data_IF_131485038549
#
_entry.id   IF_131485038549
#
_cell.length_a   1.000
_cell.length_b   1.000
_cell.length_c   1.000
_cell.angle_alpha   90.00
_cell.angle_beta   90.00
_cell.angle_gamma   90.00
#
_symmetry.space_group_name_H-M   'P 1'
#
loop_
_entity.id
_entity.type
_entity.pdbx_description
1 polymer ?
#
# COMPACT_ATOMS: atom_id res chain seq x y z
N UNK A 1 50.40 0.07 26.46
CA UNK A 1 49.48 0.81 26.43
C UNK A 1 49.29 1.24 25.42
N UNK A 2 48.52 1.41 24.01
CA UNK A 2 48.10 2.07 23.01
C UNK A 2 46.98 1.78 22.34
N UNK A 3 46.25 0.91 22.77
CA UNK A 3 44.76 0.44 22.32
C UNK A 3 44.06 1.25 22.99
N UNK A 4 44.08 1.58 24.18
CA UNK A 4 42.99 2.69 24.99
C UNK A 4 41.87 3.90 24.24
N UNK A 5 43.05 4.85 23.47
CA UNK A 5 42.86 5.81 22.77
C UNK A 5 42.04 6.08 21.98
N UNK A 6 41.46 5.09 20.66
CA UNK A 6 41.21 4.92 19.81
C UNK A 6 39.35 4.32 19.95
N UNK A 7 39.62 3.67 20.94
CA UNK A 7 38.22 2.70 21.62
C UNK A 7 37.45 4.24 22.46
N UNK A 8 38.08 5.41 22.93
CA UNK A 8 37.53 6.04 23.24
C UNK A 8 37.36 7.21 22.56
N UNK A 9 37.88 7.42 21.38
CA UNK A 9 37.44 8.39 20.13
C UNK A 9 35.82 7.68 19.38
N UNK A 10 36.13 6.22 19.05
CA UNK A 10 34.86 5.62 18.36
C UNK A 10 33.39 6.15 19.47
N UNK A 11 34.14 5.32 20.87
CA UNK A 11 33.01 6.07 21.87
C UNK A 11 31.90 7.34 21.63
N UNK A 12 33.33 8.29 21.83
CA UNK A 12 33.07 9.54 20.99
C UNK A 12 32.51 9.90 20.12
N UNK A 13 32.48 9.49 18.62
CA UNK A 13 31.68 9.55 17.80
C UNK A 13 30.58 9.29 17.94
N UNK A 14 30.26 7.69 18.26
CA UNK A 14 29.44 7.41 18.49
C UNK A 14 28.16 7.86 19.06
N UNK A 15 28.60 9.10 20.43
CA UNK A 15 28.43 9.56 21.24
C UNK A 15 27.77 10.74 20.20
N UNK A 16 28.10 11.36 19.13
CA UNK A 16 27.77 12.39 18.09
C UNK A 16 26.94 12.09 17.48
N UNK A 17 26.56 10.63 16.95
CA UNK A 17 26.02 9.86 16.12
C UNK A 17 24.09 9.69 16.60
N UNK A 18 24.24 9.92 18.08
CA UNK A 18 23.08 9.86 19.34
C UNK A 18 22.29 11.13 19.70
N UNK A 19 23.45 12.31 19.09
CA UNK A 19 22.96 13.62 19.64
C UNK A 19 22.18 14.34 18.50
N UNK A 20 22.32 14.21 17.39
CA UNK A 20 21.95 14.32 16.26
C UNK A 20 20.59 14.12 15.94
N UNK A 21 20.22 12.98 16.56
CA UNK A 21 18.54 12.37 16.38
C UNK A 21 18.03 12.81 17.55
N UNK A 22 18.01 13.38 18.73
CA UNK A 22 17.73 14.35 19.35
C UNK A 22 17.05 15.38 18.77
N UNK A 23 18.01 16.03 17.80
CA UNK A 23 17.93 17.25 17.68
C UNK A 23 16.14 17.95 16.89
N UNK A 24 15.85 16.51 16.06
CA UNK A 24 14.40 16.46 15.42
C UNK A 24 13.43 16.56 16.60
N UNK A 25 13.41 16.03 17.62
CA UNK A 25 12.38 15.82 18.49
C UNK A 25 11.99 16.94 19.69
N UNK A 26 13.21 17.76 19.30
CA UNK A 26 12.93 19.24 20.55
C UNK A 26 11.94 19.94 19.20
N UNK A 27 11.85 20.41 18.36
CA UNK A 27 10.78 21.22 17.57
C UNK A 27 9.71 20.13 17.99
N UNK A 28 9.15 19.28 17.75
CA UNK A 28 7.85 18.69 18.31
C UNK A 28 7.33 18.30 19.48
N UNK A 29 8.31 18.42 20.45
CA UNK A 29 8.03 18.83 21.49
C UNK A 29 7.43 19.93 22.34
N UNK A 30 8.28 21.36 21.62
CA UNK A 30 8.03 22.41 22.05
C UNK A 30 6.79 23.03 21.22
N UNK A 31 5.86 22.08 19.66
CA UNK A 31 4.99 22.39 19.33
C UNK A 31 3.69 21.73 20.07
N UNK A 32 3.85 20.96 20.78
CA UNK A 32 2.95 20.34 21.50
C UNK A 32 2.60 20.73 22.64
N UNK A 33 3.78 21.33 23.13
CA UNK A 33 3.65 21.87 24.68
C UNK A 33 3.30 23.26 24.48
N UNK A 34 3.34 24.13 23.58
CA UNK A 34 3.04 25.29 23.13
C UNK A 34 1.64 25.44 22.96
N UNK A 35 1.02 24.02 21.76
CA UNK A 35 -0.77 24.38 21.81
C UNK A 35 -1.27 23.37 23.03
N UNK A 36 -0.45 22.80 23.93
CA UNK A 36 -0.93 22.35 25.55
C UNK A 36 -1.06 23.58 26.26
N UNK A 37 -0.13 24.67 25.91
CA UNK A 37 -1.01 25.77 26.99
C UNK A 37 -1.47 26.87 26.34
N UNK A 38 -1.57 27.45 25.21
CA UNK A 38 -2.70 27.91 24.20
C UNK A 38 -4.27 27.20 24.75
N UNK A 39 -4.17 26.04 24.65
CA UNK A 39 -5.34 25.29 24.35
C UNK A 39 -6.07 25.63 25.86
N UNK A 40 -5.30 25.61 27.33
CA UNK A 40 -5.80 25.70 28.09
C UNK A 40 -5.88 27.27 28.89
N UNK A 41 -5.14 28.16 28.24
CA UNK A 41 -5.49 29.41 28.13
C UNK A 41 -6.52 29.98 27.44
N UNK A 42 -6.71 29.55 26.07
CA UNK A 42 -8.13 29.88 25.63
C UNK A 42 -9.52 29.21 26.47
N UNK A 43 -9.57 28.44 26.73
CA UNK A 43 -10.55 27.68 27.79
C UNK A 43 -10.64 28.81 28.87
N UNK A 44 -10.12 28.92 29.88
CA UNK A 44 -9.67 29.92 31.05
C UNK A 44 -10.75 31.37 30.47
N UNK A 45 -10.31 31.95 29.26
CA UNK A 45 -10.76 33.22 28.92
C UNK A 45 -12.14 33.48 28.63
N UNK A 46 -12.33 31.95 27.70
CA UNK A 46 -13.69 31.92 28.31
C UNK A 46 -14.71 31.82 28.86
N UNK A 47 -14.14 30.86 30.14
CA UNK A 47 -14.53 30.85 31.14
C UNK A 47 -14.74 32.22 32.03
N UNK A 48 -13.59 33.04 31.94
CA UNK A 48 -13.78 34.62 32.65
C UNK A 48 -14.79 35.32 32.08
N UNK A 49 -14.46 35.53 30.62
CA UNK A 49 -15.81 36.07 30.03
C UNK A 49 -17.42 35.98 30.37
N UNK A 50 -17.89 34.72 30.40
CA UNK A 50 -18.84 34.36 30.97
C UNK A 50 -19.36 34.36 32.59
N UNK A 51 -18.99 34.90 33.36
CA UNK A 51 -18.59 34.70 34.53
C UNK A 51 -19.03 36.14 34.93
N UNK A 52 -17.95 37.22 34.16
CA UNK A 52 -18.02 38.47 34.43
C UNK A 52 -19.03 39.37 33.68
N UNK A 53 -20.09 38.90 33.16
CA UNK A 53 -21.08 39.08 32.06
C UNK A 53 -22.28 39.04 33.02
N UNK A 54 -22.17 38.01 33.48
CA UNK A 54 -23.50 37.40 34.92
C UNK A 54 -23.24 38.36 35.52
N UNK A 55 -22.14 38.89 36.06
CA UNK A 55 -21.89 39.61 37.58
C UNK A 55 -22.60 41.18 37.16
N UNK A 56 -21.73 41.32 36.21
CA UNK A 56 -22.50 42.92 35.57
C UNK A 56 -23.68 43.30 35.28
N UNK A 57 -24.61 42.13 35.12
CA UNK A 57 -26.19 42.38 34.67
C UNK A 57 -26.81 41.92 36.03
N UNK A 58 -26.44 41.55 37.24
CA UNK A 58 -27.08 41.47 38.43
C UNK A 58 -26.88 43.21 38.91
N UNK A 59 -25.54 43.56 38.99
CA UNK A 59 -25.61 44.92 39.68
C UNK A 59 -26.38 46.28 38.60
N UNK A 60 -26.35 46.35 37.35
CA UNK A 60 -27.59 47.32 36.71
C UNK A 60 -28.32 47.40 37.33
N UNK A 61 -29.34 45.86 37.08
CA UNK A 61 -30.79 45.58 37.38
C UNK A 61 -30.84 46.47 39.02
N UNK A 62 -30.17 46.31 40.29
CA UNK A 62 -30.80 46.72 41.70
C UNK A 62 -30.20 48.31 41.46
N UNK A 63 -29.63 48.95 40.97
CA UNK A 63 -29.26 49.92 40.62
C UNK A 63 -30.07 50.88 39.98
N UNK A 64 -30.94 50.16 39.20
CA UNK A 64 -32.00 51.28 38.28
C UNK A 64 -33.40 50.79 39.19
N UNK A 65 -33.61 49.93 40.31
CA UNK A 65 -34.70 49.50 41.06
C UNK A 65 -34.49 50.54 41.88
N UNK A 66 -33.25 51.23 42.21
CA UNK A 66 -32.88 51.36 43.73
C UNK A 66 -33.06 53.65 43.39
N UNK A 67 -33.13 53.68 41.89
CA UNK A 67 -33.51 54.86 41.15
C UNK A 67 -34.56 55.41 41.18
N UNK A 68 -35.30 54.61 41.09
CA UNK A 68 -36.94 54.94 41.23
C UNK A 68 -37.65 54.97 41.86
N UNK A 69 -37.24 54.50 43.38
CA UNK A 69 -37.61 54.79 44.58
C UNK A 69 -37.12 56.19 45.00
N UNK A 70 -36.10 56.51 44.39
CA UNK A 70 -36.04 57.97 45.54
C UNK A 70 -36.26 58.90 44.11
N UNK A 71 -37.20 58.81 43.19
CA UNK A 71 -37.82 59.87 42.33
C UNK A 71 -39.27 59.72 42.65
N UNK A 72 -39.90 58.90 43.41
CA UNK A 72 -40.96 58.94 43.80
C UNK A 72 -41.20 59.21 44.85
N UNK A 73 -40.59 59.48 46.02
CA UNK A 73 -40.18 59.86 47.13
C UNK A 73 -40.16 61.84 47.34
N UNK A 74 -39.45 62.05 46.26
CA UNK A 74 -38.56 63.67 45.48
C UNK A 74 -39.91 64.20 45.02
N UNK A 75 -40.49 63.95 44.26
CA UNK A 75 -41.73 64.17 43.41
C UNK A 75 -43.42 64.70 44.39
N UNK A 76 -43.49 63.86 45.96
CA UNK A 76 -44.56 64.25 47.08
C UNK A 76 -44.34 65.31 47.35
N UNK A 77 -43.16 65.26 47.79
CA UNK A 77 -42.67 66.45 49.09
C UNK A 77 -42.64 68.34 48.43
N UNK A 78 -42.47 68.12 47.31
CA UNK A 78 -42.82 69.57 46.53
C UNK A 78 -43.99 70.10 46.22
N UNK A 79 -45.12 69.08 46.35
CA UNK A 79 -45.91 69.78 46.21
C UNK A 79 -47.28 70.31 47.15
N UNK A 80 -46.86 70.18 48.20
CA UNK A 80 -47.77 70.58 48.95
C UNK A 80 -47.15 72.13 50.55
N UNK A 81 -46.29 72.51 49.63
CA UNK A 81 -45.44 74.04 50.32
C UNK A 81 -46.16 75.09 50.01
N UNK A 82 -47.13 75.65 49.06
CA UNK A 82 -47.79 76.67 48.55
C UNK A 82 -48.87 76.87 48.19
N UNK A 83 -50.23 77.19 48.57
CA UNK A 83 -51.05 77.70 48.62
C UNK A 83 -51.96 78.25 50.00
N UNK A 84 -52.40 79.35 49.79
CA UNK A 84 -53.31 79.83 50.70
C UNK A 84 -53.07 81.06 52.12
N UNK A 85 -51.72 81.45 51.65
CA UNK A 85 -51.65 83.05 52.03
C UNK A 85 -52.59 84.38 51.62
N UNK A 86 -53.66 85.01 52.15
CA UNK A 86 -54.01 85.93 51.27
C UNK A 86 -55.62 85.87 51.52
N UNK A 87 -56.41 86.10 52.26
CA UNK A 87 -57.68 86.62 52.21
C UNK A 87 -58.10 87.34 53.30
N UNK A 88 -57.91 88.71 52.80
CA UNK A 88 -58.69 89.78 53.31
C UNK A 88 -58.35 90.02 55.20
N UNK A 89 -57.96 91.32 55.72
CA UNK A 89 -57.56 92.35 54.70
C UNK A 89 -58.30 93.26 54.14
N UNK A 90 -59.57 93.23 54.20
CA UNK A 90 -60.43 93.99 52.93
C UNK A 90 -61.49 94.48 54.13
N UNK A 91 -61.49 94.39 55.48
CA UNK A 91 -62.83 94.92 56.42
C UNK A 91 -61.68 96.08 57.12
N UNK A 92 -60.71 96.67 56.80
CA UNK A 92 -60.50 98.14 57.73
C UNK A 92 -60.85 99.20 56.57
N UNK A 93 -61.15 100.11 57.12
CA UNK A 93 -61.59 101.30 56.55
C UNK A 93 -63.06 101.52 55.77
N UNK A 94 -64.10 101.08 56.28
CA UNK A 94 -64.91 102.45 56.51
C UNK A 94 -65.94 102.49 57.54
N UNK A 95 -65.27 104.19 57.92
CA UNK A 95 -65.84 104.74 59.20
C UNK A 95 -65.00 104.96 60.59
N UNK A 96 -63.87 105.29 61.15
CA UNK A 96 -63.32 106.73 60.25
C UNK A 96 -63.95 108.12 61.01
N UNK A 97 -63.32 108.22 62.01
CA UNK A 97 -63.28 109.42 62.62
C UNK A 97 -64.56 110.28 62.82
N UNK A 98 -65.25 110.81 64.38
CA UNK A 98 -65.80 111.82 64.64
C UNK A 98 -65.68 111.28 65.69
N UNK A 99 -65.49 112.07 67.00
CA UNK A 99 -64.56 112.88 67.29
C UNK A 99 -64.26 112.93 69.13
N UNK A 100 -63.18 113.11 69.56
CA UNK A 100 -63.09 113.57 70.71
C UNK A 100 -63.12 115.05 70.85
N UNK A 101 -64.58 115.40 71.47
CA UNK A 101 -64.88 116.40 72.54
C UNK A 101 -66.33 115.69 72.86
N UNK A 102 -66.42 116.33 74.15
CA UNK A 102 -65.87 116.23 75.01
C UNK A 102 -65.91 116.18 76.38
N UNK A 103 -64.56 116.26 76.95
CA UNK A 103 -64.19 116.13 78.55
C UNK A 103 -65.00 117.17 79.47
N UNK A 104 -65.88 116.11 80.46
CA UNK A 104 -66.10 116.50 81.81
C UNK A 104 -66.61 118.05 81.88
N UNK A 105 -68.20 117.87 82.24
CA UNK A 105 -68.23 118.83 83.87
C UNK A 105 -69.83 119.03 83.58
N UNK A 106 -70.59 117.84 84.18
CA UNK A 106 -70.89 118.36 85.73
C UNK A 106 -71.95 119.58 85.68
N UNK A 107 -72.96 119.19 85.63
CA UNK A 107 -73.96 119.61 86.34
C UNK A 107 -75.89 118.30 86.36
N UNK A 108 -75.61 117.44 86.67
CA UNK A 108 -76.57 117.05 87.54
C UNK A 108 -77.96 116.76 87.51
N UNK A 109 -78.68 115.91 87.83
CA UNK A 109 -80.11 116.09 88.07
C UNK A 109 -81.22 116.82 87.43
N UNK A 110 -81.91 115.80 86.48
CA UNK A 110 -83.47 115.83 86.59
C UNK A 110 -84.02 115.01 85.41
N UNK A 111 -84.51 113.72 85.54
CA UNK A 111 -85.55 113.14 84.60
C UNK A 111 -85.63 111.77 84.44
N UNK A 112 -84.84 110.99 83.99
CA UNK A 112 -84.82 109.57 83.62
C UNK A 112 -84.27 108.36 84.45
N UNK A 113 -84.62 107.60 84.81
CA UNK A 113 -85.91 107.74 85.94
C UNK A 113 -86.85 106.42 84.80
N UNK A 114 -86.85 104.70 84.98
CA UNK A 114 -87.83 104.33 84.55
C UNK A 114 -86.97 103.21 83.17
N UNK A 115 -87.15 101.60 83.08
CA UNK A 115 -86.77 101.04 82.16
C UNK A 115 -85.55 100.43 82.43
N UNK A 116 -84.28 99.44 83.05
CA UNK A 116 -83.63 98.70 82.23
C UNK A 116 -83.72 97.18 83.31
N UNK A 117 -84.46 96.55 83.44
CA UNK A 117 -84.57 94.63 83.64
C UNK A 117 -84.46 93.65 83.24
N UNK A 118 -84.23 94.30 81.68
CA UNK A 118 -84.22 93.10 81.09
C UNK A 118 -82.92 92.58 80.11
N UNK A 119 -82.03 93.62 80.50
CA UNK A 119 -80.62 93.35 80.27
C UNK A 119 -79.89 92.36 80.42
N UNK A 120 -80.54 92.07 82.46
CA UNK A 120 -80.16 91.23 83.26
C UNK A 120 -80.47 89.74 82.99
N UNK A 121 -81.63 89.45 82.17
CA UNK A 121 -82.45 88.11 81.68
C UNK A 121 -82.12 87.61 80.83
N UNK A 122 -81.29 88.30 79.84
CA UNK A 122 -80.41 87.75 78.89
C UNK A 122 -79.08 87.26 78.90
N UNK A 123 -78.23 87.84 79.62
CA UNK A 123 -77.02 87.35 80.21
C UNK A 123 -76.98 85.98 81.02
N UNK A 124 -77.97 86.10 81.61
CA UNK A 124 -78.34 84.29 82.51
C UNK A 124 -78.50 83.19 81.57
N UNK A 125 -79.30 83.80 80.16
CA UNK A 125 -79.51 82.69 79.51
C UNK A 125 -78.80 82.11 78.45
N UNK A 126 -78.11 82.93 78.15
CA UNK A 126 -76.72 82.40 77.15
C UNK A 126 -75.79 81.59 77.53
N UNK A 127 -75.15 81.81 78.95
CA UNK A 127 -74.59 81.06 79.93
C UNK A 127 -74.89 79.89 80.58
N UNK A 128 -75.88 79.50 80.88
CA UNK A 128 -77.23 78.34 80.83
C UNK A 128 -77.04 77.38 79.55
N UNK A 129 -77.61 77.84 78.33
CA UNK A 129 -77.65 77.16 76.82
C UNK A 129 -76.19 76.87 76.25
N UNK A 130 -75.50 77.65 76.62
CA UNK A 130 -73.53 77.25 76.46
C UNK A 130 -72.87 75.74 76.95
N UNK A 131 -73.57 76.00 78.45
CA UNK A 131 -72.66 75.05 79.28
C UNK A 131 -73.35 73.61 79.25
N UNK A 132 -74.72 73.60 79.03
CA UNK A 132 -75.47 72.09 78.52
C UNK A 132 -74.65 71.20 77.67
N UNK A 133 -74.85 71.91 75.75
CA UNK A 133 -74.44 71.77 74.88
C UNK A 133 -73.04 70.70 74.79
N UNK A 134 -72.04 71.73 75.54
CA UNK A 134 -70.63 71.24 76.02
C UNK A 134 -70.72 70.09 76.98
N UNK A 135 -71.57 69.78 77.94
CA UNK A 135 -71.71 68.58 78.87
C UNK A 135 -71.76 67.48 77.64
N UNK A 136 -72.88 67.79 77.00
CA UNK A 136 -73.68 66.57 76.17
C UNK A 136 -72.06 66.38 75.13
N UNK A 137 -71.69 66.97 74.79
CA UNK A 137 -70.65 66.91 73.65
C UNK A 137 -69.00 66.31 74.16
N UNK A 138 -68.89 66.52 75.62
CA UNK A 138 -68.10 65.80 76.42
C UNK A 138 -68.23 64.36 76.20
N UNK A 139 -69.70 64.08 77.27
CA UNK A 139 -70.02 62.62 76.97
C UNK A 139 -70.04 62.13 76.12
N UNK A 140 -70.58 62.40 74.94
CA UNK A 140 -70.14 61.98 73.11
C UNK A 140 -69.09 61.61 73.25
N UNK A 141 -67.81 62.49 73.57
CA UNK A 141 -66.51 62.09 73.20
C UNK A 141 -65.97 61.11 73.97
N UNK A 142 -66.80 60.95 75.55
CA UNK A 142 -66.02 59.87 76.56
C UNK A 142 -66.30 58.73 75.93
N UNK A 143 -67.75 58.44 75.49
CA UNK A 143 -68.27 57.17 74.78
C UNK A 143 -67.48 56.99 73.78
N UNK A 144 -67.36 57.65 73.13
CA UNK A 144 -66.42 57.50 71.30
C UNK A 144 -65.39 57.24 71.53
N UNK A 145 -64.42 57.81 72.92
CA UNK A 145 -62.93 57.44 72.98
C UNK A 145 -63.11 55.81 73.83
N UNK A 146 -63.86 55.97 74.64
CA UNK A 146 -64.24 53.88 74.88
C UNK A 146 -64.35 53.42 74.00
N UNK A 147 -65.23 53.28 73.37
CA UNK A 147 -65.63 52.66 72.00
C UNK A 147 -64.62 52.00 71.39
N UNK A 148 -63.55 53.51 71.04
CA UNK A 148 -62.27 52.97 69.93
C UNK A 148 -61.45 52.64 71.07
N UNK A 149 -61.30 52.28 72.31
CA UNK A 149 -60.30 51.66 72.85
C UNK A 149 -60.53 50.41 73.43
N UNK A 150 -61.97 50.21 73.08
CA UNK A 150 -62.41 48.70 72.93
C UNK A 150 -62.07 47.90 71.79
N UNK A 151 -62.57 48.82 70.47
CA UNK A 151 -62.00 48.47 69.19
C UNK A 151 -60.49 47.70 69.33
N UNK A 152 -59.59 49.14 69.39
CA UNK A 152 -58.15 48.70 69.70
C UNK A 152 -57.97 47.91 70.49
N UNK A 153 -58.28 47.40 71.32
CA UNK A 153 -58.06 46.12 72.22
C UNK A 153 -58.78 45.41 71.94
N UNK A 154 -59.66 45.01 71.03
CA UNK A 154 -60.15 43.72 70.15
C UNK A 154 -59.42 43.17 68.97
N UNK A 155 -59.24 44.91 68.51
CA UNK A 155 -57.79 44.04 67.11
C UNK A 155 -56.48 44.05 67.62
N UNK A 156 -55.98 44.22 68.88
CA UNK A 156 -54.70 43.90 69.30
C UNK A 156 -54.69 42.08 69.63
N UNK A 157 -55.79 42.23 70.30
CA UNK A 157 -56.44 40.51 70.59
C UNK A 157 -56.48 39.56 69.68
N UNK A 158 -56.89 40.47 68.62
CA UNK A 158 -56.91 39.58 67.11
C UNK A 158 -55.61 39.25 66.74
N UNK A 159 -55.13 40.35 66.65
CA UNK A 159 -53.44 40.71 65.78
C UNK A 159 -52.29 39.52 66.80
N UNK A 160 -52.45 39.60 68.16
CA UNK A 160 -51.61 38.89 69.06
C UNK A 160 -52.08 37.28 68.34
N UNK A 161 -53.46 36.84 68.56
CA UNK A 161 -53.82 35.23 68.41
C UNK A 161 -53.24 35.21 66.61
N UNK A 162 -53.48 35.66 65.56
CA UNK A 162 -53.17 36.07 64.15
C UNK A 162 -51.45 35.50 64.29
N UNK A 163 -51.16 35.87 64.88
CA UNK A 163 -49.46 36.18 65.38
C UNK A 163 -49.23 34.39 65.98
N UNK A 164 -50.04 34.32 66.83
CA UNK A 164 -49.65 32.63 67.45
C UNK A 164 -50.00 31.76 66.49
N UNK A 165 -51.21 32.44 65.89
CA UNK A 165 -51.16 31.05 64.71
C UNK A 165 -50.42 31.06 63.90
N UNK A 166 -49.99 31.95 63.13
CA UNK A 166 -48.81 32.04 62.27
C UNK A 166 -47.40 31.69 62.71
N UNK A 167 -47.06 31.67 64.05
CA UNK A 167 -46.24 31.11 64.74
C UNK A 167 -46.31 29.59 64.48
N UNK A 168 -47.41 29.13 64.81
CA UNK A 168 -47.54 27.72 65.17
C UNK A 168 -47.72 27.27 63.31
N UNK A 169 -47.97 27.69 62.52
CA UNK A 169 -47.82 27.29 61.23
C UNK A 169 -46.48 27.10 60.56
N UNK A 170 -45.52 28.01 61.01
CA UNK A 170 -44.27 28.17 60.86
C UNK A 170 -43.40 26.88 61.45
N UNK A 171 -43.58 26.86 62.63
CA UNK A 171 -43.18 25.70 63.25
C UNK A 171 -43.59 24.97 62.38
N UNK A 172 -44.78 24.22 62.29
CA UNK A 172 -45.23 22.87 61.77
C UNK A 172 -44.37 23.08 60.20
N UNK A 173 -44.22 24.20 59.33
CA UNK A 173 -43.47 23.83 58.31
C UNK A 173 -42.39 23.92 58.52
N UNK A 174 -41.45 23.86 59.59
CA UNK A 174 -40.07 23.84 59.43
C UNK A 174 -39.97 22.39 60.35
N UNK A 175 -40.88 21.91 60.89
CA UNK A 175 -40.94 20.68 61.29
C UNK A 175 -41.15 20.00 59.80
N UNK A 176 -41.97 20.01 59.32
CA UNK A 176 -42.11 18.75 58.04
C UNK A 176 -41.15 19.30 57.18
N UNK A 177 -40.54 20.22 56.92
CA UNK A 177 -38.97 20.00 55.85
C UNK A 177 -37.92 20.02 56.95
N UNK A 178 -38.11 19.55 58.04
CA UNK A 178 -36.74 18.88 58.71
C UNK A 178 -37.01 17.43 58.47
N UNK A 179 -38.12 17.00 58.69
CA UNK A 179 -38.79 15.41 58.48
C UNK A 179 -38.40 15.09 57.25
N UNK A 180 -39.07 16.02 56.35
CA UNK A 180 -38.54 15.71 55.36
C UNK A 180 -36.82 15.48 54.42
N UNK A 181 -36.17 16.11 55.23
CA UNK A 181 -34.79 16.46 54.89
C UNK A 181 -34.13 15.62 55.44
N UNK A 182 -34.88 14.62 56.79
CA UNK A 182 -34.16 13.51 57.12
C UNK A 182 -34.65 12.24 56.50
N UNK A 183 -35.64 11.97 55.92
CA UNK A 183 -35.90 10.99 54.92
C UNK A 183 -35.22 11.16 53.83
N UNK A 184 -34.74 12.18 53.05
CA UNK A 184 -34.28 12.32 52.18
C UNK A 184 -32.73 11.86 52.25
N UNK A 185 -32.02 12.23 53.24
CA UNK A 185 -30.75 12.13 53.91
C UNK A 185 -30.56 10.28 54.09
N UNK A 186 -31.47 9.62 54.69
CA UNK A 186 -31.56 8.48 55.45
C UNK A 186 -31.82 7.67 53.53
N UNK A 187 -32.64 8.64 52.82
CA UNK A 187 -32.70 6.90 51.49
C UNK A 187 -31.78 7.70 50.49
N UNK A 188 -31.01 8.81 50.60
CA UNK A 188 -29.49 9.02 50.39
C UNK A 188 -28.41 7.79 50.54
N UNK A 189 -28.31 7.86 51.86
CA UNK A 189 -27.68 6.68 53.00
C UNK A 189 -27.66 5.51 52.28
N UNK A 190 -29.06 4.71 52.24
CA UNK A 190 -29.31 3.39 51.53
C UNK A 190 -29.00 3.85 50.32
N UNK A 191 -29.20 4.41 49.24
CA UNK A 191 -29.13 4.40 48.04
C UNK A 191 -26.94 4.56 47.77
N UNK A 192 -26.59 4.98 48.83
CA UNK A 192 -24.61 5.07 48.78
C UNK A 192 -24.23 3.83 49.19
N UNK A 193 -25.02 3.06 50.35
CA UNK A 193 -24.82 1.67 50.38
C UNK A 193 -25.14 0.82 49.34
N UNK A 194 -25.84 0.63 48.77
CA UNK A 194 -26.58 -0.29 47.66
C UNK A 194 -25.43 -0.43 46.47
N UNK A 195 -25.36 1.40 46.17
CA UNK A 195 -24.22 1.34 44.94
C UNK A 195 -22.97 1.12 45.26
N UNK A 196 -22.58 0.93 46.83
CA UNK A 196 -21.25 0.78 47.15
C UNK A 196 -21.13 -0.76 47.14
N UNK A 197 -21.91 -1.30 47.56
CA UNK A 197 -22.16 -3.07 47.72
C UNK A 197 -22.07 -3.54 46.08
N UNK A 198 -22.78 -2.77 45.10
CA UNK A 198 -23.10 -3.15 43.64
C UNK A 198 -21.63 -3.02 43.29
N UNK A 199 -20.92 -2.08 43.39
CA UNK A 199 -19.83 -2.08 43.08
C UNK A 199 -18.76 -2.90 43.29
N UNK A 200 -18.65 -3.32 44.69
CA UNK A 200 -17.67 -4.22 44.93
C UNK A 200 -17.71 -5.71 44.57
N UNK A 201 -19.29 -5.95 44.08
CA UNK A 201 -19.65 -7.07 43.66
C UNK A 201 -19.38 -7.00 42.08
N UNK A 202 -19.42 -5.98 41.91
CA UNK A 202 -18.78 -6.27 40.28
C UNK A 202 -17.65 -6.31 39.75
N UNK A 203 -16.69 -5.51 40.76
CA UNK A 203 -15.26 -5.57 40.71
C UNK A 203 -14.53 -6.76 41.35
N UNK A 204 -15.22 -7.55 42.00
CA UNK A 204 -15.25 -8.79 42.18
C UNK A 204 -15.17 -9.89 41.11
N UNK A 205 -16.48 -9.61 40.67
CA UNK A 205 -16.59 -10.58 39.48
C UNK A 205 -15.58 -10.49 38.25
N UNK A 206 -15.33 -9.01 37.94
CA UNK A 206 -14.32 -8.70 37.01
C UNK A 206 -13.09 -9.10 37.48
N UNK A 207 -12.49 -9.10 38.68
CA UNK A 207 -11.15 -9.64 38.80
C UNK A 207 -11.03 -10.74 38.49
N UNK A 208 -12.01 -12.07 39.10
CA UNK A 208 -12.72 -13.07 38.74
C UNK A 208 -11.97 -13.98 37.26
N UNK A 209 -13.07 -12.82 36.80
CA UNK A 209 -12.58 -13.24 34.85
C UNK A 209 -11.48 -12.49 34.57
N UNK A 210 -10.96 -11.83 35.16
CA UNK A 210 -9.32 -11.44 34.77
C UNK A 210 -8.62 -12.54 35.09
N UNK A 211 -8.70 -12.61 35.97
CA UNK A 211 -8.09 -14.32 36.31
C UNK A 211 -7.75 -15.79 35.76
N UNK A 212 -9.46 -15.88 35.44
CA UNK A 212 -9.97 -16.99 34.67
C UNK A 212 -9.19 -16.71 33.17
N UNK A 213 -9.14 -15.37 33.13
CA UNK A 213 -8.31 -15.47 31.49
C UNK A 213 -6.86 -15.27 31.38
N UNK A 214 -6.56 -14.57 32.54
CA UNK A 214 -4.75 -15.08 32.64
C UNK A 214 -4.64 -16.53 33.05
N UNK A 215 -5.34 -17.23 33.37
CA UNK A 215 -5.06 -18.83 33.04
C UNK A 215 -4.81 -19.47 32.11
N UNK A 216 -5.85 -19.03 31.26
CA UNK A 216 -6.45 -19.66 29.51
C UNK A 216 -4.90 -19.35 29.31
N UNK A 217 -5.02 -17.54 28.89
CA UNK A 217 -3.67 -17.76 28.47
C UNK A 217 -2.42 -18.05 28.51
N UNK A 218 -2.14 -18.53 30.34
CA UNK A 218 -0.88 -19.10 30.32
C UNK A 218 -0.57 -20.55 29.79
N UNK A 219 -2.31 -20.98 29.96
CA UNK A 219 -2.19 -22.70 29.06
C UNK A 219 -2.01 -22.27 27.22
N UNK A 220 -2.51 -22.10 26.81
CA UNK A 220 -2.57 -21.26 25.52
C UNK A 220 -1.04 -20.96 25.19
N UNK A 221 -0.06 -20.05 26.30
CA UNK A 221 1.20 -20.08 25.58
C UNK A 221 1.74 -21.13 25.92
N UNK A 222 1.57 -22.63 27.03
CA UNK A 222 2.38 -23.07 26.90
C UNK A 222 2.28 -24.26 26.31
N UNK A 223 0.85 -24.13 25.58
CA UNK A 223 0.46 -25.39 24.66
C UNK A 223 1.26 -24.93 23.05
N UNK A 224 1.04 -23.31 23.16
CA UNK A 224 2.00 -22.80 21.90
C UNK A 224 3.33 -23.20 21.72
N UNK A 225 4.06 -23.71 22.97
CA UNK A 225 5.92 -23.51 23.09
C UNK A 225 5.87 -24.74 23.18
N UNK A 226 5.47 -25.63 23.36
CA UNK A 226 4.90 -27.68 23.13
C UNK A 226 4.95 -27.54 21.45
N UNK A 227 4.20 -26.76 20.99
CA UNK A 227 3.88 -27.39 19.38
C UNK A 227 5.20 -26.69 18.78
N UNK A 228 5.65 -25.42 19.28
CA UNK A 228 6.83 -25.18 18.74
C UNK A 228 7.83 -26.20 18.08
N UNK A 229 8.11 -26.32 19.85
CA UNK A 229 9.52 -27.40 19.75
C UNK A 229 9.28 -28.57 19.07
N UNK A 230 7.99 -28.86 19.35
CA UNK A 230 7.88 -30.66 18.62
C UNK A 230 8.12 -30.26 17.20
N UNK A 231 7.31 -29.30 16.41
CA UNK A 231 7.87 -28.68 15.05
C UNK A 231 9.14 -28.67 14.64
N UNK A 232 9.66 -27.82 15.52
CA UNK A 232 11.71 -27.88 15.64
C UNK A 232 12.32 -29.22 15.20
N UNK A 233 11.55 -30.10 16.21
CA UNK A 233 12.16 -31.76 16.22
C UNK A 233 12.22 -32.41 15.14
N UNK A 234 10.61 -32.12 14.77
CA UNK A 234 10.09 -32.86 13.42
C UNK A 234 10.84 -32.39 11.99
N UNK A 235 10.96 -30.49 12.08
CA UNK A 235 11.46 -30.78 11.04
C UNK A 235 13.06 -31.04 11.43
N UNK A 236 13.88 -30.57 11.76
CA UNK A 236 15.23 -31.75 12.10
C UNK A 236 15.30 -33.03 11.83
N UNK A 237 14.26 -33.73 12.43
CA UNK A 237 14.40 -35.15 12.04
C UNK A 237 14.30 -35.00 10.59
N UNK A 238 13.53 -34.20 9.52
CA UNK A 238 13.36 -34.84 8.23
C UNK A 238 14.37 -33.97 7.36
N UNK A 239 14.97 -32.84 7.84
CA UNK A 239 16.16 -32.28 7.06
C UNK A 239 17.71 -33.92 7.51
N UNK A 240 17.42 -34.00 8.55
CA UNK A 240 18.73 -35.58 8.54
C UNK A 240 18.45 -36.24 7.85
N UNK A 241 16.90 -36.94 7.54
CA UNK A 241 16.47 -38.23 6.80
C UNK A 241 16.50 -37.89 5.58
N UNK A 242 16.43 -36.45 5.22
CA UNK A 242 16.40 -36.20 3.88
C UNK A 242 18.19 -35.79 3.38
N UNK A 243 19.05 -35.59 4.14
CA UNK A 243 20.38 -35.56 3.90
C UNK A 243 21.63 -37.12 3.98
N UNK A 244 20.66 -38.10 4.71
CA UNK A 244 21.05 -39.22 4.82
C UNK A 244 20.63 -40.10 2.87
N UNK A 245 19.58 -39.69 2.90
CA UNK A 245 18.85 -40.06 1.77
C UNK A 245 20.24 -39.75 0.36
N UNK A 246 20.38 -38.36 0.88
CA UNK A 246 20.86 -37.48 -0.39
C UNK A 246 22.51 -37.94 -0.42
N UNK A 247 22.80 -38.30 1.12
CA UNK A 247 24.29 -39.18 0.72
C UNK A 247 24.44 -40.85 -0.13
N UNK A 248 23.36 -41.09 0.67
CA UNK A 248 23.16 -42.30 -0.23
C UNK A 248 23.56 -42.52 -1.77
N UNK A 249 22.52 -41.31 -1.68
CA UNK A 249 21.90 -41.62 -3.80
C UNK A 249 23.56 -40.80 -4.77
N UNK A 250 24.57 -39.97 -3.84
CA UNK A 250 25.57 -39.44 -4.11
C UNK A 250 26.62 -40.85 -3.69
N UNK A 251 26.65 -41.59 -3.03
CA UNK A 251 27.05 -43.00 -3.59
C UNK A 251 27.01 -43.96 -4.33
N UNK A 252 25.71 -44.50 -4.28
CA UNK A 252 25.14 -44.92 -5.36
C UNK A 252 26.03 -44.26 -7.04
N UNK A 253 25.30 -43.32 -6.89
CA UNK A 253 26.00 -42.31 -8.54
C UNK A 253 27.55 -42.46 -8.60
N UNK A 254 28.37 -42.60 -7.27
CA UNK A 254 29.56 -42.65 -7.30
C UNK A 254 29.93 -43.73 -7.92
N UNK A 255 29.19 -45.20 -7.20
CA UNK A 255 29.59 -46.55 -8.17
C UNK A 255 29.10 -46.83 -9.31
N UNK A 256 28.51 -46.53 -9.58
CA UNK A 256 27.83 -46.59 -11.08
C UNK A 256 28.41 -46.08 -11.74
N UNK A 257 29.30 -44.77 -11.84
CA UNK A 257 30.19 -43.95 -12.53
C UNK A 257 30.83 -44.65 -12.60
N UNK A 258 32.07 -44.90 -11.44
CA UNK A 258 33.07 -45.65 -11.91
C UNK A 258 33.12 -47.49 -12.16
N UNK A 259 31.89 -47.77 -12.00
CA UNK A 259 31.64 -49.23 -13.22
C UNK A 259 31.27 -48.96 -14.33
N UNK A 260 30.68 -47.75 -14.93
CA UNK A 260 30.81 -47.19 -16.15
C UNK A 260 31.90 -47.27 -17.33
N UNK A 261 32.87 -45.93 -16.01
CA UNK A 261 34.30 -45.95 -16.40
C UNK A 261 34.86 -47.23 -16.94
N UNK A 262 34.62 -48.40 -16.02
CA UNK A 262 35.39 -49.68 -16.52
C UNK A 262 35.24 -50.51 -17.44
N UNK A 263 33.44 -50.66 -17.38
CA UNK A 263 33.01 -50.94 -18.43
C UNK A 263 33.71 -50.47 -19.57
N UNK A 264 33.79 -48.82 -20.11
CA UNK A 264 33.81 -48.57 -21.17
C UNK A 264 35.16 -49.01 -21.15
N UNK A 265 36.22 -48.71 -20.68
CA UNK A 265 37.54 -48.70 -20.84
C UNK A 265 38.01 -50.49 -21.33
N UNK A 266 36.93 -51.34 -20.87
CA UNK A 266 37.01 -52.93 -21.38
C UNK A 266 36.72 -52.88 -22.44
N UNK A 267 35.18 -52.46 -22.79
CA UNK A 267 34.99 -52.74 -24.05
C UNK A 267 35.92 -51.68 -25.25
N UNK A 268 36.61 -50.81 -25.19
CA UNK A 268 37.51 -50.01 -25.67
C UNK A 268 38.91 -50.98 -26.07
N UNK A 269 39.10 -51.34 -25.29
CA UNK A 269 40.28 -52.91 -24.69
C UNK A 269 39.87 -53.60 -26.02
N UNK A 270 38.39 -54.41 -25.57
CA UNK A 270 38.25 -55.42 -26.35
C UNK A 270 37.63 -54.89 -28.00
N UNK A 271 37.46 -53.99 -28.33
CA UNK A 271 37.47 -53.31 -29.38
C UNK A 271 38.93 -53.19 -30.44
N UNK A 272 40.05 -52.95 -29.36
CA UNK A 272 41.59 -52.76 -30.00
C UNK A 272 41.56 -54.07 -30.52
N UNK A 273 41.65 -54.74 -29.40
CA UNK A 273 41.35 -56.43 -29.57
C UNK A 273 41.38 -57.17 -31.13
N UNK A 274 39.96 -56.86 -31.35
CA UNK A 274 39.22 -57.07 -32.08
C UNK A 274 39.63 -56.55 -33.18
N UNK A 275 39.99 -55.34 -33.52
CA UNK A 275 40.46 -54.60 -34.67
C UNK A 275 42.31 -55.32 -35.19
N UNK A 276 42.54 -55.60 -34.24
CA UNK A 276 44.22 -55.88 -34.15
C UNK A 276 43.53 -57.34 -35.12
N UNK A 277 43.06 -58.27 -34.31
CA UNK A 277 42.29 -59.74 -35.24
C UNK A 277 42.45 -59.61 -36.47
N UNK A 278 41.33 -58.60 -36.69
CA UNK A 278 41.17 -58.66 -38.04
C UNK A 278 41.87 -58.44 -38.97
N UNK A 279 42.95 -57.15 -38.80
CA UNK A 279 43.42 -56.73 -39.56
C UNK A 279 45.10 -57.91 -39.91
N UNK A 280 45.04 -58.49 -38.74
CA UNK A 280 46.10 -59.76 -38.66
C UNK A 280 45.46 -60.80 -39.64
N UNK A 281 44.11 -60.66 -39.67
CA UNK A 281 43.69 -62.04 -40.64
C UNK A 281 43.16 -61.19 -41.96
N UNK A 282 43.45 -60.22 -42.47
CA UNK A 282 43.29 -59.65 -43.70
C UNK A 282 44.86 -59.67 -44.28
N UNK A 283 46.12 -59.53 -43.16
CA UNK A 283 47.28 -59.42 -44.13
C UNK A 283 47.15 -60.71 -44.18
N UNK A 284 47.17 -61.95 -43.34
CA UNK A 284 47.27 -63.21 -44.04
C UNK A 284 46.66 -63.90 -45.76
N UNK A 285 45.26 -62.96 -45.10
CA UNK A 285 44.61 -64.04 -46.21
C UNK A 285 45.17 -62.70 -48.06
N UNK A 286 45.42 -61.86 -47.68
CA UNK A 286 46.18 -61.05 -48.27
C UNK A 286 47.39 -61.59 -48.96
N UNK A 287 48.18 -62.02 -48.40
CA UNK A 287 49.39 -62.85 -48.47
C UNK A 287 49.04 -64.15 -48.93
N UNK A 288 48.04 -65.00 -48.59
CA UNK A 288 47.44 -65.93 -49.34
C UNK A 288 46.95 -65.88 -50.75
N UNK A 289 46.52 -64.90 -51.10
CA UNK A 289 45.81 -64.73 -52.36
C UNK A 289 47.46 -63.99 -53.21
N UNK A 290 48.19 -63.50 -52.65
CA UNK A 290 49.29 -62.68 -53.22
C UNK A 290 50.07 -63.83 -53.72
N UNK A 291 50.25 -65.05 -53.26
CA UNK A 291 50.64 -66.09 -53.84
C UNK A 291 50.29 -66.88 -54.96
N UNK A 292 48.77 -66.65 -54.85
CA UNK A 292 48.28 -67.03 -55.95
C UNK A 292 48.11 -66.34 -57.13
N UNK A 293 48.36 -64.57 -57.03
CA UNK A 293 48.33 -64.24 -58.36
C UNK A 293 49.65 -64.49 -59.12
N UNK A 294 50.75 -64.23 -59.10
CA UNK A 294 51.84 -64.95 -60.20
C UNK A 294 51.68 -66.10 -61.00
N UNK A 295 51.03 -67.03 -60.10
CA UNK A 295 50.53 -67.88 -61.22
C UNK A 295 49.31 -67.48 -61.90
N UNK A 296 48.16 -66.96 -61.34
CA UNK A 296 47.43 -66.65 -62.07
C UNK A 296 47.69 -66.16 -63.55
N UNK A 297 48.21 -64.55 -63.50
CA UNK A 297 49.17 -63.89 -64.43
C UNK A 297 49.91 -64.82 -65.21
N UNK A 298 51.05 -65.52 -64.72
CA UNK A 298 51.83 -66.43 -65.69
C UNK A 298 50.62 -67.30 -66.50
N UNK A 299 50.09 -67.69 -65.96
CA UNK A 299 48.89 -68.74 -66.27
C UNK A 299 48.06 -68.27 -67.63
N UNK A 300 47.31 -67.00 -67.05
CA UNK A 300 46.38 -66.29 -67.94
C UNK A 300 47.49 -66.06 -69.36
N UNK A 301 48.62 -65.37 -69.18
CA UNK A 301 49.58 -65.09 -69.86
C UNK A 301 49.75 -66.19 -71.27
N UNK A 302 50.42 -66.62 -70.77
CA UNK A 302 50.76 -68.25 -71.41
C UNK A 302 49.61 -69.11 -72.14
N UNK A 303 48.26 -68.97 -71.43
CA UNK A 303 47.29 -69.32 -71.99
C UNK A 303 46.43 -68.94 -73.70
N UNK A 304 47.18 -67.69 -73.34
CA UNK A 304 46.59 -66.82 -74.67
C UNK A 304 47.01 -66.34 -75.99
N UNK A 305 48.44 -66.77 -75.71
CA UNK A 305 49.40 -66.51 -76.58
C UNK A 305 49.20 -67.03 -78.24
N UNK A 306 48.53 -68.87 -77.84
CA UNK A 306 48.00 -69.98 -78.28
C UNK A 306 46.90 -69.63 -79.75
N UNK A 307 46.96 -68.21 -79.84
CA UNK A 307 45.76 -68.13 -80.78
C UNK A 307 46.31 -66.95 -81.91
N UNK A 308 47.79 -66.15 -81.24
CA UNK A 308 48.41 -65.10 -82.63
C UNK A 308 47.61 -64.15 -82.12
N UNK A 309 47.24 -63.75 -81.16
CA UNK A 309 46.82 -62.17 -80.55
C UNK A 309 48.18 -61.77 -79.16
N UNK A 310 48.46 -60.29 -79.75
CA UNK A 310 49.67 -59.99 -79.02
C UNK A 310 48.87 -59.20 -77.72
N UNK A 311 49.11 -59.36 -76.61
CA UNK A 311 48.61 -57.70 -75.77
C UNK A 311 49.24 -56.69 -75.36
N UNK A 312 49.78 -55.58 -75.55
CA UNK A 312 50.10 -54.36 -74.57
C UNK A 312 49.40 -54.10 -73.64
N UNK A 313 49.94 -53.91 -72.59
CA UNK A 313 50.16 -53.95 -71.04
C UNK A 313 49.16 -52.30 -70.95
N UNK A 314 50.10 -51.55 -71.87
CA UNK A 314 49.71 -49.87 -71.63
C UNK A 314 48.83 -49.54 -72.02
N UNK A 315 47.47 -50.11 -72.83
CA UNK A 315 46.56 -49.91 -73.31
C UNK A 315 45.42 -51.32 -72.90
N UNK A 316 45.78 -52.06 -72.32
CA UNK A 316 45.45 -52.97 -71.49
C UNK A 316 44.39 -54.14 -72.69
N UNK A 317 44.59 -53.96 -73.91
CA UNK A 317 44.20 -54.81 -75.00
C UNK A 317 44.99 -55.67 -75.90
N UNK A 318 44.14 -56.42 -76.90
CA UNK A 318 44.69 -57.73 -77.13
C UNK A 318 44.49 -56.99 -78.94
N UNK A 319 45.91 -57.54 -79.67
CA UNK A 319 46.31 -56.73 -81.17
C UNK A 319 46.54 -58.21 -81.77
N UNK A 320 45.94 -58.12 -83.05
CA UNK A 320 46.22 -59.30 -84.28
C UNK A 320 46.54 -58.80 -85.65
N UNK A 321 47.73 -59.15 -85.91
CA UNK A 321 47.99 -58.66 -87.91
C UNK A 321 47.40 -60.03 -88.35
N UNK A 322 46.20 -59.91 -89.56
CA UNK A 322 45.83 -60.39 -90.31
C UNK A 322 46.27 -60.37 -91.41
N UNK A 323 47.05 -61.46 -91.88
CA UNK A 323 47.81 -61.22 -93.35
C UNK A 323 46.65 -62.18 -94.53
N UNK A 324 45.66 -61.25 -94.43
CA UNK A 324 44.54 -61.78 -95.60
C UNK A 324 43.87 -60.36 -96.35
N UNK A 325 43.88 -59.94 -97.44
CA UNK A 325 43.84 -59.12 -98.92
C UNK A 325 42.20 -59.00 -98.50
N UNK A 326 42.08 -57.47 -97.96
CA UNK A 326 40.73 -57.24 -97.81
C UNK A 326 40.29 -55.93 -98.12
N UNK A 327 39.19 -55.41 -98.73
CA UNK A 327 38.44 -54.29 -98.48
C UNK A 327 38.34 -53.80 -97.56
N UNK A 328 38.23 -52.53 -97.16
CA UNK A 328 38.42 -51.78 -95.64
C UNK A 328 36.46 -52.10 -95.05
N UNK A 329 35.67 -52.60 -95.62
CA UNK A 329 34.40 -52.83 -95.05
C UNK A 329 34.22 -54.18 -94.76
N UNK A 330 35.43 -55.24 -95.75
CA UNK A 330 35.47 -56.27 -95.87
C UNK A 330 35.95 -56.72 -93.76
N UNK A 331 37.52 -55.46 -94.07
CA UNK A 331 38.47 -55.81 -92.58
C UNK A 331 37.17 -55.24 -91.33
N UNK A 332 36.68 -54.62 -91.32
CA UNK A 332 35.82 -54.00 -90.50
C UNK A 332 34.86 -55.30 -90.20
N UNK A 333 34.14 -55.95 -91.22
CA UNK A 333 33.48 -57.32 -90.79
C UNK A 333 33.76 -58.34 -90.63
N UNK A 334 35.05 -58.63 -90.80
CA UNK A 334 36.02 -59.75 -90.27
C UNK A 334 36.06 -59.15 -89.08
N UNK A 335 36.85 -58.58 -88.72
CA UNK A 335 37.28 -57.96 -86.66
C UNK A 335 35.59 -58.15 -86.21
N UNK A 336 34.44 -57.46 -86.86
CA UNK A 336 33.43 -57.46 -85.88
C UNK A 336 32.90 -59.21 -85.63
N UNK A 337 33.35 -59.80 -86.58
CA UNK A 337 32.63 -61.78 -86.92
C UNK A 337 33.93 -62.05 -85.39
N UNK A 338 34.91 -61.43 -85.12
CA UNK A 338 35.84 -62.25 -84.25
C UNK A 338 36.08 -60.99 -82.76
N UNK A 339 34.61 -60.76 -82.75
CA UNK A 339 34.28 -59.34 -81.81
C UNK A 339 35.23 -58.80 -81.14
N UNK A 340 35.79 -58.29 -82.32
CA UNK A 340 36.72 -57.20 -82.15
C UNK A 340 36.52 -56.01 -83.02
N UNK A 341 37.39 -54.87 -83.13
CA UNK A 341 37.25 -53.42 -84.34
C UNK A 341 38.58 -54.01 -85.04
N UNK A 342 38.82 -53.07 -85.71
CA UNK A 342 39.94 -52.33 -86.60
C UNK A 342 40.44 -51.41 -85.29
N UNK A 343 42.23 -51.91 -85.67
CA UNK A 343 42.78 -50.84 -84.46
C UNK A 343 42.67 -49.91 -84.43
N UNK A 344 42.77 -49.17 -83.05
CA UNK A 344 42.81 -47.50 -82.92
C UNK A 344 43.69 -47.36 -82.27
N UNK A 345 44.63 -46.09 -82.32
CA UNK A 345 46.08 -45.33 -82.33
C UNK A 345 45.44 -44.34 -81.09
N UNK A 346 46.21 -44.78 -80.01
CA UNK A 346 45.91 -42.94 -79.04
C UNK A 346 47.62 -43.17 -78.48
N UNK A 347 48.90 -43.42 -78.83
CA UNK A 347 49.66 -43.20 -78.27
C UNK A 347 50.91 -43.42 -79.37
N UNK A 348 51.99 -43.03 -78.85
CA UNK A 348 53.27 -43.65 -79.70
C UNK A 348 53.70 -44.70 -79.74
N UNK A 349 53.56 -45.55 -78.06
CA UNK A 349 54.08 -46.72 -78.21
C UNK A 349 52.98 -47.61 -78.78
N UNK A 350 51.55 -47.13 -78.64
CA UNK A 350 50.60 -48.01 -79.28
C UNK A 350 50.83 -48.52 -80.98
N UNK A 351 50.99 -46.91 -81.36
CA UNK A 351 51.26 -47.20 -82.63
C UNK A 351 52.82 -47.75 -82.97
N UNK A 352 53.69 -47.88 -82.48
CA UNK A 352 54.95 -48.66 -82.63
C UNK A 352 55.06 -50.23 -82.20
N UNK A 353 54.14 -50.55 -81.29
CA UNK A 353 53.90 -52.07 -81.06
C UNK A 353 53.14 -52.61 -82.29
N UNK A 354 51.85 -51.81 -82.67
CA UNK A 354 51.07 -52.13 -84.37
C UNK A 354 52.08 -51.97 -85.43
N UNK A 355 53.17 -51.26 -85.64
CA UNK A 355 54.03 -52.00 -86.60
C UNK A 355 54.87 -52.98 -86.50
N UNK A 356 55.56 -53.45 -85.17
CA UNK A 356 56.06 -54.22 -84.74
C UNK A 356 55.10 -56.09 -85.44
N UNK A 357 54.27 -55.23 -84.57
CA UNK A 357 52.88 -56.65 -84.77
C UNK A 357 53.01 -56.97 -85.99
N UNK A 358 52.34 -55.71 -87.00
CA UNK A 358 52.22 -56.22 -88.89
C UNK A 358 53.53 -56.23 -89.38
N UNK A 359 54.51 -55.86 -88.94
CA UNK A 359 55.65 -56.49 -89.74
C UNK A 359 56.32 -57.90 -89.32
N UNK A 360 55.72 -58.77 -88.27
CA UNK A 360 55.76 -60.04 -87.87
C UNK A 360 55.03 -60.96 -89.04
N UNK A 361 54.13 -60.19 -89.70
CA UNK A 361 53.20 -61.11 -90.78
C UNK A 361 53.68 -60.83 -92.02
N UNK A 362 54.14 -59.66 -92.35
CA UNK A 362 55.51 -59.36 -93.52
C UNK A 362 54.98 -60.05 -95.13
N UNK A 363 53.98 -59.78 -95.17
CA UNK A 363 53.16 -59.90 -96.65
C UNK A 363 52.65 -58.72 -97.43
N UNK A 364 52.34 -57.74 -96.98
CA UNK A 364 50.85 -56.51 -97.60
C UNK A 364 51.69 -55.35 -97.32
N UNK A 365 51.96 -54.32 -98.40
CA UNK A 365 52.19 -53.56 -98.80
C UNK A 365 51.51 -52.58 -97.75
N UNK A 366 50.39 -52.73 -97.22
CA UNK A 366 50.13 -51.91 -95.59
C UNK A 366 48.77 -52.80 -95.23
N UNK A 367 48.33 -52.18 -93.78
CA UNK A 367 47.35 -52.73 -93.25
C UNK A 367 45.86 -51.75 -93.15
N UNK A 368 45.10 -52.27 -93.00
CA UNK A 368 43.44 -51.38 -92.63
C UNK A 368 44.14 -50.98 -90.91
N UNK A 369 43.80 -50.00 -90.38
CA UNK A 369 43.56 -49.21 -89.65
C UNK A 369 41.77 -49.06 -89.26
N UNK A 370 41.27 -48.68 -87.86
CA UNK A 370 40.36 -48.17 -87.66
C UNK A 370 39.89 -46.33 -88.15
N UNK A 371 40.65 -45.90 -88.63
CA UNK A 371 40.95 -44.39 -88.95
C UNK A 371 39.87 -44.63 -90.21
N UNK A 372 39.04 -43.56 -90.57
CA UNK A 372 37.89 -43.13 -91.35
C UNK A 372 37.18 -41.87 -91.53
N UNK A 373 37.61 -41.24 -92.82
CA UNK A 373 36.89 -39.69 -93.06
C UNK A 373 35.52 -39.76 -92.54
N UNK A 374 35.22 -38.98 -91.78
CA UNK A 374 33.71 -37.85 -91.59
C UNK A 374 32.82 -37.64 -92.88
N UNK A 375 31.73 -38.75 -92.83
CA UNK A 375 31.20 -37.98 -94.46
C UNK A 375 30.15 -36.80 -93.95
N UNK A 376 30.03 -36.45 -92.87
CA UNK A 376 29.36 -35.06 -92.72
C UNK A 376 30.39 -33.56 -92.06
N UNK A 377 31.65 -34.13 -91.94
CA UNK A 377 32.57 -33.17 -91.86
C UNK A 377 33.77 -33.03 -92.55
N UNK A 378 33.61 -32.15 -93.27
CA UNK A 378 35.00 -32.06 -94.82
C UNK A 378 36.56 -31.85 -94.13
N UNK A 379 37.29 -32.83 -94.23
CA UNK A 379 38.37 -32.65 -93.13
C UNK A 379 38.41 -32.95 -91.88
N UNK A 380 37.58 -33.97 -91.50
CA UNK A 380 37.67 -34.71 -90.60
C UNK A 380 38.20 -36.24 -90.03
N UNK A 381 38.94 -37.08 -89.56
CA UNK A 381 38.74 -38.37 -89.18
C UNK A 381 38.26 -38.55 -87.86
N UNK A 382 37.64 -39.85 -87.76
CA UNK A 382 36.96 -40.36 -87.15
C UNK A 382 37.50 -42.33 -86.34
N UNK A 383 37.17 -42.75 -85.28
CA UNK A 383 38.17 -44.23 -85.12
C UNK A 383 36.51 -44.84 -85.53
N UNK A 384 36.77 -46.11 -85.67
CA UNK A 384 35.35 -46.88 -86.47
C UNK A 384 35.18 -47.30 -84.70
N UNK A 385 35.59 -47.06 -83.63
CA UNK A 385 34.86 -47.22 -82.58
C UNK A 385 34.27 -46.56 -82.00
N UNK A 386 34.74 -44.87 -82.33
CA UNK A 386 33.28 -43.98 -81.84
C UNK A 386 34.47 -43.04 -80.55
N UNK A 387 35.79 -43.56 -80.36
CA UNK A 387 36.73 -42.28 -80.05
C UNK A 387 37.29 -41.68 -80.52
N UNK A 388 37.62 -40.42 -79.62
CA UNK A 388 38.40 -39.49 -79.73
C UNK A 388 39.70 -39.76 -80.83
N UNK A 389 39.55 -38.98 -81.94
CA UNK A 389 40.81 -38.63 -82.90
C UNK A 389 42.69 -37.86 -81.80
N UNK A 390 43.02 -38.64 -80.98
CA UNK A 390 43.95 -38.18 -80.16
C UNK A 390 45.38 -38.24 -80.46
N UNK A 391 45.30 -38.85 -81.50
CA UNK A 391 47.08 -39.45 -81.78
C UNK A 391 47.06 -39.04 -83.41
N UNK A 392 47.84 -38.57 -84.07
CA UNK A 392 47.87 -38.84 -85.54
C UNK A 392 49.44 -38.97 -86.10
N UNK A 393 49.71 -39.65 -86.88
CA UNK A 393 50.89 -39.58 -87.44
C UNK A 393 51.12 -40.35 -89.29
N UNK A 394 50.96 -38.88 -89.88
CA UNK A 394 50.41 -39.35 -91.01
C UNK A 394 51.84 -39.36 -91.81
N UNK A 395 51.94 -40.70 -92.74
CA UNK A 395 52.91 -40.62 -93.97
C UNK A 395 53.28 -39.63 -94.64
N UNK A 396 54.38 -39.33 -95.35
CA UNK A 396 53.96 -38.00 -96.61
C UNK A 396 53.59 -37.76 -97.59
N UNK A 397 52.78 -36.21 -97.54
CA UNK A 397 51.92 -36.54 -98.36
C UNK A 397 50.56 -36.86 -97.71
N UNK A 398 50.19 -36.99 -96.95
CA UNK A 398 48.87 -37.71 -96.06
C UNK A 398 48.61 -36.43 -95.14
N UNK A 399 47.24 -36.51 -94.92
CA UNK A 399 46.04 -36.99 -95.63
C UNK A 399 45.56 -36.66 -96.83
N UNK A 400 45.58 -37.49 -97.88
CA UNK A 400 45.03 -37.29 -99.41
C UNK A 400 43.23 -37.66 -99.69
N UNK A 401 42.82 -37.30 -100.79
CA UNK A 401 41.16 -37.51 -100.66
C UNK A 401 40.94 -39.36 -100.74
N UNK A 402 41.36 -39.78 -100.02
CA UNK A 402 40.93 -41.01 -99.54
C UNK A 402 40.22 -41.36 -98.46
N UNK A 403 39.07 -42.31 -98.46
CA UNK A 403 38.35 -42.32 -97.29
C UNK A 403 38.64 -42.98 -96.13
N UNK A 404 39.46 -43.71 -96.20
CA UNK A 404 39.93 -44.32 -95.45
C UNK A 404 41.41 -44.37 -94.83
N UNK A 405 42.11 -44.70 -93.91
CA UNK A 405 43.16 -44.91 -93.97
C UNK A 405 43.89 -46.16 -93.12
N UNK A 406 45.34 -46.40 -93.88
CA UNK A 406 46.22 -47.88 -93.39
C UNK A 406 47.87 -47.33 -92.83
N UNK A 407 48.03 -48.26 -92.05
CA UNK A 407 49.56 -48.17 -91.68
C UNK A 407 50.08 -48.80 -93.09
N UNK A 408 51.16 -47.87 -93.26
CA UNK A 408 51.96 -48.23 -95.04
C UNK A 408 53.42 -48.18 -93.72
N UNK A 409 53.90 -49.70 -94.74
CA UNK A 409 55.63 -49.55 -93.79
C UNK A 409 56.43 -48.80 -94.69
N UNK A 410 57.40 -48.00 -94.33
CA UNK A 410 58.79 -47.90 -95.03
C UNK A 410 59.16 -49.04 -95.62
N UNK A 411 59.77 -48.84 -97.03
CA UNK A 411 60.09 -49.99 -97.64
C UNK A 411 62.05 -50.32 -96.86
#
# INVERSE_FOLDING_TARGET
>A
MRFSRIFLLLLFLLHLQLADGLFWFIPIAMALSTAATIGTSVYSIVQGERAEKREQRREEREIELMQERRRMSHQENLRLGEENRGFGEFIYAANGKLDDIQYISKETLQQVLANNDDVRHLDRKLKSKTQEELVEAREEICELEAEIQSEQKERSDEFTKNNSQISQSADRSTKIDADLRAEIDSKIAELSRTFSALKADLERELNEAREKNAEVEGELRSENIKLRADLYVFQSRNARELNERREKNAEVERELRSENIELRADLATKTTELRAQIEFEKENKAGEIAKLLPNSKRTMTLAFDLNGWSYLEQTASWYKAIDQKMTFDEAVAYCGSKKSHLVTIHSQEENDFVQELAKSVNSLDFFWIGLKRNPNKENAFEWTDGSSVDFTKWDESQPDSNTHAAVRFPA
#
